data_IF_035466460868
#
_entry.id   IF_035466460868
#
_cell.length_a   1.000
_cell.length_b   1.000
_cell.length_c   1.000
_cell.angle_alpha   90.00
_cell.angle_beta   90.00
_cell.angle_gamma   90.00
#
_symmetry.space_group_name_H-M   'P 1'
#
loop_
_entity.id
_entity.type
_entity.pdbx_description
1 polymer ?
#
# COMPACT_ATOMS: atom_id res chain seq x y z
N UNK A 1 19.94 -8.54 -21.29
CA UNK A 1 18.43 -7.52 -20.98
C UNK A 1 17.69 -7.64 -19.92
N UNK A 2 17.33 -9.03 -19.07
CA UNK A 2 17.15 -8.79 -18.13
C UNK A 2 17.78 -8.52 -16.72
N UNK A 3 19.18 -8.31 -16.54
CA UNK A 3 19.67 -7.83 -15.96
C UNK A 3 19.50 -6.49 -15.89
N UNK A 4 19.03 -5.50 -17.05
CA UNK A 4 19.21 -4.15 -17.26
C UNK A 4 17.80 -3.73 -16.42
N UNK A 5 16.47 -4.76 -17.08
CA UNK A 5 15.06 -4.23 -16.59
C UNK A 5 15.14 -4.36 -15.52
N UNK A 6 15.97 -5.12 -14.38
CA UNK A 6 16.01 -5.55 -13.12
C UNK A 6 16.83 -4.38 -12.51
N UNK A 7 17.92 -3.90 -12.64
CA UNK A 7 18.33 -2.58 -12.21
C UNK A 7 17.12 -1.42 -12.51
N UNK A 8 17.15 -1.56 -13.55
CA UNK A 8 15.07 -0.26 -13.71
C UNK A 8 14.39 -0.19 -12.65
N UNK A 9 13.62 -1.64 -12.34
CA UNK A 9 12.95 -1.94 -11.57
C UNK A 9 13.44 -1.48 -10.25
N UNK A 10 14.62 -2.04 -10.12
CA UNK A 10 15.29 -1.28 -8.57
C UNK A 10 15.72 0.22 -8.50
N UNK A 11 15.86 0.72 -9.52
CA UNK A 11 16.17 2.43 -9.29
C UNK A 11 14.79 2.90 -9.12
N UNK A 12 13.73 2.29 -9.51
CA UNK A 12 12.34 3.11 -9.88
C UNK A 12 11.93 3.04 -8.34
N UNK A 13 11.95 1.22 -7.40
CA UNK A 13 11.65 1.06 -6.69
C UNK A 13 12.24 2.04 -5.25
N UNK A 14 13.75 1.56 -5.11
CA UNK A 14 14.67 2.20 -4.15
C UNK A 14 15.40 3.29 -4.43
N UNK A 15 15.68 4.44 -4.09
CA UNK A 15 14.74 4.89 -3.20
C UNK A 15 12.90 5.77 -3.72
N UNK A 16 12.69 5.88 -4.60
CA UNK A 16 12.03 6.29 -5.69
C UNK A 16 10.74 6.51 -5.69
N UNK A 17 10.39 5.15 -5.46
CA UNK A 17 8.85 4.82 -4.90
C UNK A 17 8.43 4.29 -3.62
N UNK A 18 9.82 4.06 -2.93
CA UNK A 18 9.38 2.96 -1.65
C UNK A 18 9.95 4.58 -0.20
N UNK A 19 10.72 5.16 -0.86
CA UNK A 19 10.92 6.00 0.42
C UNK A 19 10.64 7.83 -0.30
N UNK A 20 11.49 8.26 -0.99
CA UNK A 20 11.09 9.55 -1.70
C UNK A 20 10.11 10.52 -1.48
N UNK A 21 8.42 9.99 -1.68
CA UNK A 21 7.53 10.09 -1.65
C UNK A 21 6.88 10.71 -0.01
N UNK A 22 7.59 9.64 0.83
CA UNK A 22 7.49 9.54 2.18
C UNK A 22 8.13 10.51 2.73
N UNK A 23 9.67 11.12 2.59
CA UNK A 23 10.37 11.97 2.71
C UNK A 23 9.44 13.45 2.57
N UNK A 24 9.07 13.29 1.15
CA UNK A 24 8.46 14.75 0.78
C UNK A 24 7.01 14.73 1.59
N UNK A 25 6.54 13.67 1.96
CA UNK A 25 4.83 14.41 2.34
C UNK A 25 5.06 14.83 3.61
N UNK A 26 5.96 14.80 4.65
CA UNK A 26 5.77 15.65 5.66
C UNK A 26 5.72 17.36 5.66
N UNK A 27 6.54 17.74 4.18
CA UNK A 27 6.87 18.91 3.55
C UNK A 27 5.43 19.59 3.13
N UNK A 28 4.69 18.60 2.44
CA UNK A 28 3.25 18.55 1.73
C UNK A 28 2.19 18.95 2.33
N UNK A 29 2.08 18.04 3.22
CA UNK A 29 1.03 17.52 4.42
C UNK A 29 0.81 18.04 5.84
N UNK A 30 1.82 18.62 6.11
CA UNK A 30 2.12 18.82 7.33
C UNK A 30 2.83 20.88 7.12
N UNK A 31 3.78 20.85 6.74
CA UNK A 31 4.61 22.08 6.98
C UNK A 31 3.96 23.06 6.09
N UNK A 32 3.96 22.63 4.58
CA UNK A 32 3.45 23.95 3.69
C UNK A 32 1.91 24.77 4.20
N UNK A 33 0.47 22.99 4.62
CA UNK A 33 -0.13 23.52 4.96
C UNK A 33 -0.70 24.79 5.95
N UNK A 34 0.34 24.08 7.10
CA UNK A 34 0.70 25.31 8.51
C UNK A 34 0.94 26.39 7.90
N UNK A 35 2.14 26.60 7.60
CA UNK A 35 2.20 27.72 7.22
C UNK A 35 1.78 28.72 6.21
N UNK A 36 0.42 28.56 5.35
CA UNK A 36 -0.32 28.65 4.65
C UNK A 36 -1.33 29.29 5.50
N UNK A 37 -1.52 28.83 6.34
CA UNK A 37 -3.24 28.28 7.15
C UNK A 37 -2.51 29.87 8.38
N UNK A 38 -1.23 29.63 8.80
CA UNK A 38 -0.45 30.85 9.56
C UNK A 38 -0.49 32.46 8.71
N UNK A 39 -0.60 32.64 7.49
CA UNK A 39 0.03 33.02 7.19
C UNK A 39 -1.87 33.63 6.31
N UNK A 40 -2.62 33.38 6.17
CA UNK A 40 -3.98 33.26 6.18
C UNK A 40 -4.88 34.32 7.25
N UNK A 41 -4.72 33.27 8.46
CA UNK A 41 -4.98 33.58 9.70
C UNK A 41 -4.06 35.26 10.21
N UNK A 42 -2.95 35.47 9.61
CA UNK A 42 -1.99 36.96 10.13
C UNK A 42 -2.55 38.13 9.23
N UNK A 43 -3.53 37.72 7.46
CA UNK A 43 -3.83 39.01 7.20
C UNK A 43 -5.47 39.02 7.25
N UNK A 44 -6.38 38.12 8.13
CA UNK A 44 -7.27 38.23 8.40
C UNK A 44 -8.03 38.62 9.64
N UNK A 45 -8.15 39.58 10.36
CA UNK A 45 -8.48 40.16 11.63
C UNK A 45 -9.72 39.44 12.21
N UNK A 46 -10.58 39.74 11.50
CA UNK A 46 -11.83 38.42 11.32
C UNK A 46 -11.78 36.97 11.87
N UNK A 47 -10.67 36.72 11.87
CA UNK A 47 -10.23 35.16 12.20
C UNK A 47 -9.56 35.21 13.63
N UNK A 48 -10.49 34.87 14.93
CA UNK A 48 -9.99 34.56 15.96
C UNK A 48 -10.45 33.66 16.27
N UNK A 49 -9.64 33.52 17.70
CA UNK A 49 -10.02 32.35 18.83
C UNK A 49 -10.66 31.12 17.92
N UNK A 50 -11.62 30.05 18.72
CA UNK A 50 -11.68 29.07 18.01
C UNK A 50 -12.05 28.87 16.08
N UNK A 51 -12.02 29.90 15.48
CA UNK A 51 -11.61 29.93 13.99
C UNK A 51 -10.48 29.67 13.49
N UNK A 52 -9.86 30.48 14.22
CA UNK A 52 -8.27 29.84 14.08
C UNK A 52 -7.59 29.07 14.30
N UNK A 53 -8.00 28.84 15.71
CA UNK A 53 -7.58 26.96 16.12
C UNK A 53 -7.67 26.07 15.13
N UNK A 54 -9.46 26.23 14.52
CA UNK A 54 -10.07 25.04 13.71
C UNK A 54 -8.71 25.59 12.03
N UNK A 55 -9.02 26.12 11.39
CA UNK A 55 -7.84 26.65 10.46
C UNK A 55 -6.71 25.95 10.47
N UNK A 56 -6.27 26.03 11.70
CA UNK A 56 -4.49 25.56 11.94
C UNK A 56 -4.96 24.09 12.89
N UNK A 57 -6.22 23.18 12.10
CA UNK A 57 -6.53 21.99 12.20
C UNK A 57 -5.41 20.77 11.44
N UNK A 58 -5.23 19.83 12.07
CA UNK A 58 -4.11 18.98 11.11
C UNK A 58 -5.07 18.28 10.63
N UNK A 59 -4.64 18.42 9.13
CA UNK A 59 -5.55 17.30 8.17
C UNK A 59 -5.85 16.21 8.44
N UNK A 60 -7.14 15.53 8.06
CA UNK A 60 -7.47 14.07 8.69
C UNK A 60 -6.76 13.34 8.17
N UNK A 61 -6.47 12.13 8.82
CA UNK A 61 -5.31 10.93 8.03
C UNK A 61 -5.89 9.97 6.63
N UNK A 62 -6.27 10.33 5.91
CA UNK A 62 -5.97 9.08 4.86
C UNK A 62 -5.44 8.07 5.17
N UNK A 63 -6.38 6.53 4.88
CA UNK A 63 -6.13 5.57 4.57
C UNK A 63 -4.92 5.05 3.55
N UNK A 64 -5.28 5.91 2.49
CA UNK A 64 -4.56 5.82 1.28
C UNK A 64 -2.81 5.35 1.53
N UNK A 65 -2.17 5.41 3.12
CA UNK A 65 -1.67 4.86 3.30
C UNK A 65 -1.26 2.64 3.05
N UNK A 66 -2.55 2.44 3.07
CA UNK A 66 -2.40 1.14 3.02
C UNK A 66 -2.22 0.59 1.33
N UNK A 67 -2.95 1.34 0.54
CA UNK A 67 -2.31 1.66 -1.43
C UNK A 67 -1.19 1.38 -1.32
N UNK A 68 -0.80 2.34 -0.62
CA UNK A 68 0.32 2.66 -1.17
C UNK A 68 1.29 1.45 -0.86
N UNK A 69 1.15 0.96 0.52
CA UNK A 69 2.13 0.10 1.20
C UNK A 69 2.49 -1.21 -0.03
N UNK A 70 1.09 -1.87 -0.07
CA UNK A 70 0.31 -2.64 -1.05
C UNK A 70 1.11 -2.28 -2.54
N UNK A 71 1.50 -1.09 -2.80
CA UNK A 71 1.97 -1.21 -4.17
C UNK A 71 3.69 -0.82 -4.30
N UNK A 72 4.04 -0.71 -2.50
CA UNK A 72 5.41 -1.27 -2.83
C UNK A 72 5.53 -2.72 -2.72
N UNK A 73 4.53 -3.24 -2.59
CA UNK A 73 4.75 -4.95 -1.70
C UNK A 73 4.69 -5.55 -3.57
N UNK A 74 4.08 -5.13 -4.69
CA UNK A 74 3.51 -5.48 -5.87
C UNK A 74 4.76 -5.22 -6.78
N UNK A 75 5.14 -3.63 -6.07
CA UNK A 75 6.66 -3.70 -7.03
C UNK A 75 7.71 -4.63 -6.69
N UNK A 76 7.90 -4.68 -5.76
CA UNK A 76 8.84 -5.70 -4.82
C UNK A 76 8.60 -7.01 -5.38
N UNK A 77 7.63 -7.93 -5.53
CA UNK A 77 7.34 -8.95 -5.90
C UNK A 77 7.85 -9.45 -7.40
N UNK A 78 7.90 -8.35 -7.86
CA UNK A 78 7.83 -8.37 -9.67
C UNK A 78 9.60 -8.24 -9.72
N UNK A 79 10.52 -8.08 -9.04
CA UNK A 79 11.96 -8.72 -8.82
C UNK A 79 11.93 -9.83 -8.96
N UNK A 80 11.31 -10.92 -8.79
CA UNK A 80 11.28 -12.25 -8.75
C UNK A 80 11.28 -12.97 -10.24
N UNK A 81 10.65 -12.19 -10.85
CA UNK A 81 10.65 -12.18 -12.68
C UNK A 81 12.49 -12.30 -13.19
N UNK A 82 12.85 -11.62 -12.58
CA UNK A 82 14.42 -11.56 -13.15
C UNK A 82 15.08 -12.48 -12.22
N UNK A 83 16.40 -12.74 -12.88
CA UNK A 83 17.52 -13.65 -12.36
C UNK A 83 18.64 -12.58 -10.73
N UNK A 84 18.62 -13.79 -10.20
CA UNK A 84 18.94 -13.07 -9.17
C UNK A 84 20.53 -12.43 -8.67
N UNK A 85 20.34 -11.08 -7.84
CA UNK A 85 21.13 -10.36 -7.80
C UNK A 85 20.72 -9.06 -6.64
N UNK A 86 19.39 -8.79 -7.16
CA UNK A 86 18.87 -7.45 -6.58
C UNK A 86 17.59 -7.49 -5.83
N UNK A 87 17.17 -8.87 -5.16
CA UNK A 87 16.53 -9.64 -4.67
C UNK A 87 16.74 -8.87 -2.80
N UNK A 88 17.75 -9.28 -2.53
CA UNK A 88 17.96 -8.76 -0.97
C UNK A 88 17.78 -6.99 -0.90
N UNK A 89 18.95 -6.82 -2.06
CA UNK A 89 18.93 -5.22 -1.91
C UNK A 89 17.23 -4.41 -1.58
N UNK A 90 16.47 -4.93 -2.43
CA UNK A 90 14.94 -4.66 -2.81
C UNK A 90 14.14 -4.90 -1.50
N UNK A 91 13.99 -6.10 -0.77
CA UNK A 91 13.57 -6.21 0.23
C UNK A 91 14.14 -5.74 1.31
N UNK A 92 15.27 -5.28 1.53
CA UNK A 92 15.96 -4.49 2.35
C UNK A 92 15.49 -2.95 2.59
N UNK A 93 15.95 -2.98 1.30
CA UNK A 93 15.11 -1.09 1.13
C UNK A 93 13.73 -0.89 1.32
N UNK A 94 13.05 -1.66 0.92
CA UNK A 94 11.50 -1.60 1.13
C UNK A 94 11.31 -1.64 2.95
N UNK A 95 12.13 -2.74 3.37
CA UNK A 95 11.81 -3.14 4.91
C UNK A 95 12.58 -1.62 5.45
N UNK A 96 13.05 -0.98 5.21
CA UNK A 96 14.02 0.33 5.89
C UNK A 96 13.27 1.43 5.82
N UNK A 97 12.08 1.31 4.27
CA UNK A 97 11.37 2.29 3.94
C UNK A 97 10.21 2.25 4.86
N UNK A 98 9.51 1.32 5.21
CA UNK A 98 8.52 0.64 5.79
C UNK A 98 8.69 1.46 7.25
N UNK A 99 10.03 1.15 8.06
CA UNK A 99 10.23 1.15 9.19
C UNK A 99 10.40 2.91 9.25
N UNK A 100 10.80 3.31 8.31
CA UNK A 100 10.46 4.72 8.48
C UNK A 100 8.90 5.44 8.55
N UNK A 101 8.66 5.17 7.63
CA UNK A 101 6.85 5.11 7.35
C UNK A 101 6.16 4.85 8.75
N UNK A 102 6.27 3.87 9.54
CA UNK A 102 5.84 3.72 10.69
C UNK A 102 6.01 4.31 11.49
N UNK A 103 7.33 4.93 11.61
CA UNK A 103 7.79 5.95 12.99
C UNK A 103 7.53 7.50 12.51
N UNK A 104 7.36 7.71 10.59
CA UNK A 104 6.55 8.64 10.91
C UNK A 104 5.02 8.96 11.00
N UNK A 105 4.42 7.75 10.79
CA UNK A 105 2.82 7.72 10.51
C UNK A 105 2.46 7.57 12.01
N UNK A 106 3.20 6.68 13.22
CA UNK A 106 3.43 7.14 14.71
C UNK A 106 3.50 8.37 15.05
N UNK A 107 4.12 9.20 14.68
CA UNK A 107 4.49 10.31 15.15
C UNK A 107 3.29 10.92 14.93
N UNK A 108 2.95 10.96 13.41
CA UNK A 108 1.58 11.73 12.98
C UNK A 108 0.37 11.75 13.74
N UNK A 109 -0.01 10.44 14.30
CA UNK A 109 -1.05 9.92 14.66
C UNK A 109 -0.99 10.56 16.17
N UNK A 110 -0.12 10.54 17.03
CA UNK A 110 -0.03 11.13 18.21
C UNK A 110 0.06 12.98 18.33
N UNK A 111 0.25 13.60 17.18
CA UNK A 111 0.41 14.73 17.49
C UNK A 111 0.49 15.71 16.09
N UNK A 112 -0.33 15.35 14.69
CA UNK A 112 -0.78 16.12 13.77
C UNK A 112 -1.64 15.78 13.42
N UNK A 113 -2.53 14.59 13.51
CA UNK A 113 -4.08 14.22 12.96
C UNK A 113 -4.87 14.46 14.36
N UNK A 114 -6.30 15.41 13.45
CA UNK A 114 -7.04 15.72 14.48
C UNK A 114 -8.14 13.76 14.65
N UNK A 115 -8.31 13.43 13.74
CA UNK A 115 -9.23 12.07 13.74
C UNK A 115 -8.99 11.35 12.47
N UNK A 116 -8.20 9.86 13.08
CA UNK A 116 -8.17 9.13 11.88
C UNK A 116 -9.48 7.93 12.44
N UNK A 117 -10.14 6.65 11.33
CA UNK A 117 -10.80 5.61 11.49
C UNK A 117 -10.38 4.61 11.19
N UNK A 118 -9.59 3.70 11.81
CA UNK A 118 -8.77 2.53 11.32
C UNK A 118 -9.82 1.22 11.01
N UNK A 119 -11.04 1.67 11.46
CA UNK A 119 -11.76 0.33 11.27
C UNK A 119 -13.23 0.51 10.81
N UNK A 120 -12.73 0.59 9.43
CA UNK A 120 -13.95 0.44 8.55
C UNK A 120 -13.75 -1.05 7.95
N UNK A 121 -15.07 -1.79 7.47
CA UNK A 121 -15.14 -2.67 6.71
C UNK A 121 -14.92 -2.27 4.97
N UNK A 122 -15.13 -1.72 4.71
CA UNK A 122 -14.60 -1.22 3.84
C UNK A 122 -13.36 -1.04 3.66
N UNK A 123 -12.47 -0.66 4.45
CA UNK A 123 -11.27 -0.62 4.42
C UNK A 123 -10.46 -2.05 4.04
N UNK A 124 -10.85 -2.87 5.32
CA UNK A 124 -10.46 -4.12 5.54
C UNK A 124 -10.45 -4.87 4.65
N UNK A 125 -12.06 -5.13 4.06
CA UNK A 125 -12.05 -5.55 2.35
C UNK A 125 -11.37 -5.24 1.49
N UNK A 126 -11.25 -3.86 1.02
CA UNK A 126 -10.25 -3.14 -0.44
C UNK A 126 -8.96 -3.88 -0.14
N UNK A 127 -8.35 -3.69 1.32
CA UNK A 127 -6.73 -3.75 2.14
C UNK A 127 -6.72 -5.70 1.80
N UNK A 128 -7.64 -6.02 1.78
CA UNK A 128 -7.42 -7.77 1.78
C UNK A 128 -7.52 -8.52 0.61
N UNK A 129 -8.27 -7.52 -0.43
CA UNK A 129 -8.39 -8.11 -2.15
C UNK A 129 -7.18 -7.29 -2.63
N UNK A 130 -6.68 -6.52 -2.38
CA UNK A 130 -5.58 -5.68 -2.99
C UNK A 130 -3.97 -6.45 -3.01
N UNK A 131 -4.15 -7.09 -1.63
CA UNK A 131 -3.49 -8.19 -1.54
C UNK A 131 -3.00 -9.51 -2.25
N UNK A 132 -4.45 -10.08 -2.91
CA UNK A 132 -4.24 -10.69 -4.11
C UNK A 132 -3.27 -10.57 -5.32
N UNK A 133 -3.27 -9.36 -5.54
CA UNK A 133 -2.20 -8.79 -6.63
C UNK A 133 -1.17 -9.51 -6.43
N UNK A 134 0.08 -9.23 -5.13
CA UNK A 134 1.17 -9.48 -5.12
C UNK A 134 1.23 -10.95 -5.24
N UNK A 135 0.22 -11.40 -3.99
CA UNK A 135 0.43 -12.85 -4.18
C UNK A 135 0.01 -13.44 -5.74
N UNK A 136 -0.88 -13.14 -6.23
CA UNK A 136 -0.70 -13.11 -7.88
C UNK A 136 0.30 -13.49 -8.21
N UNK A 137 1.31 -12.38 -8.48
CA UNK A 137 2.10 -12.01 -9.25
C UNK A 137 3.21 -12.91 -8.85
N UNK A 138 3.40 -13.45 -7.28
CA UNK A 138 4.29 -14.34 -6.44
C UNK A 138 4.05 -15.42 -7.18
N UNK A 139 2.88 -16.42 -7.35
CA UNK A 139 2.36 -17.62 -7.75
C UNK A 139 2.96 -17.76 -9.75
N UNK A 140 2.47 -16.70 -10.26
CA UNK A 140 3.28 -16.61 -11.76
C UNK A 140 5.18 -16.19 -11.57
N UNK A 141 5.29 -15.86 -11.06
CA UNK A 141 6.71 -16.08 -10.44
C UNK A 141 7.90 -17.53 -10.01
N UNK A 142 6.41 -17.91 -9.63
CA UNK A 142 6.67 -19.47 -9.03
C UNK A 142 6.73 -20.28 -10.30
N UNK A 143 5.91 -20.06 -11.27
CA UNK A 143 5.63 -20.96 -12.53
C UNK A 143 6.59 -20.59 -13.85
N UNK A 144 7.08 -19.75 -13.02
CA UNK A 144 7.85 -18.84 -14.12
C UNK A 144 9.22 -19.48 -14.18
N UNK A 145 9.37 -19.65 -12.50
CA UNK A 145 11.06 -20.29 -12.57
C UNK A 145 10.94 -21.82 -12.43
N UNK A 146 10.05 -22.20 -11.88
CA UNK A 146 9.89 -24.15 -11.66
C UNK A 146 9.75 -24.41 -13.26
N UNK A 147 9.58 -23.56 -14.55
CA UNK A 147 9.51 -24.15 -15.62
C UNK A 147 11.17 -24.85 -16.01
N UNK A 148 10.89 -25.58 -16.74
CA UNK A 148 11.74 -26.69 -17.15
C UNK A 148 13.21 -27.37 -15.32
N UNK A 149 12.48 -27.08 -14.74
CA UNK A 149 13.04 -27.82 -13.51
C UNK A 149 12.72 -29.09 -13.51
N UNK A 150 13.75 -29.82 -12.74
CA UNK A 150 13.61 -31.56 -12.32
C UNK A 150 11.99 -31.69 -11.74
N UNK A 151 11.15 -32.15 -12.34
CA UNK A 151 9.72 -32.72 -11.96
C UNK A 151 8.65 -31.47 -11.89
N UNK A 152 9.26 -30.52 -12.73
CA UNK A 152 7.73 -29.61 -13.52
C UNK A 152 8.09 -29.87 -15.15
N UNK A 153 6.70 -28.96 -15.67
CA UNK A 153 6.59 -29.14 -16.89
C UNK A 153 7.67 -28.05 -17.98
N UNK A 154 8.07 -28.17 -18.94
CA UNK A 154 8.70 -27.47 -20.08
C UNK A 154 8.14 -26.82 -20.99
N UNK A 155 7.81 -25.91 -20.64
CA UNK A 155 6.44 -24.81 -21.53
C UNK A 155 7.58 -23.93 -22.72
N UNK A 156 7.26 -23.50 -23.88
CA UNK A 156 8.08 -22.46 -24.44
C UNK A 156 7.29 -21.14 -24.46
N UNK A 157 7.68 -20.25 -24.93
CA UNK A 157 7.04 -19.39 -25.90
C UNK A 157 6.32 -18.76 -25.33
N UNK A 158 4.42 -18.32 -25.95
CA UNK A 158 3.51 -18.05 -25.67
C UNK A 158 2.93 -18.92 -24.71
N UNK A 159 3.00 -20.40 -24.59
CA UNK A 159 2.45 -21.90 -23.64
C UNK A 159 2.87 -21.28 -22.42
N UNK A 160 3.71 -20.47 -22.09
CA UNK A 160 4.65 -19.90 -20.89
C UNK A 160 3.66 -18.74 -20.33
N UNK A 161 4.09 -17.66 -21.03
CA UNK A 161 3.24 -16.73 -20.77
C UNK A 161 2.01 -16.86 -20.53
N UNK A 162 1.14 -17.54 -21.15
CA UNK A 162 -0.53 -18.30 -20.97
C UNK A 162 -0.51 -18.91 -19.39
N UNK A 163 0.64 -19.81 -19.24
CA UNK A 163 0.47 -20.62 -18.32
C UNK A 163 0.75 -19.58 -16.56
N UNK A 164 1.86 -18.12 -16.88
CA UNK A 164 1.84 -17.02 -15.58
C UNK A 164 0.61 -16.57 -15.69
N UNK A 165 -0.12 -16.12 -16.87
CA UNK A 165 -1.34 -15.15 -16.86
C UNK A 165 -2.55 -15.75 -16.33
N UNK A 166 -2.53 -17.16 -16.69
CA UNK A 166 -3.83 -18.21 -16.08
C UNK A 166 -3.48 -18.54 -14.47
N UNK A 167 -2.11 -18.42 -13.80
CA UNK A 167 -1.76 -18.80 -12.46
C UNK A 167 -2.11 -17.55 -11.97
N UNK A 168 -1.85 -16.21 -12.32
CA UNK A 168 -2.21 -14.82 -11.81
C UNK A 168 -3.74 -14.91 -11.40
N UNK A 169 -4.40 -15.16 -12.67
CA UNK A 169 -5.94 -14.38 -12.66
C UNK A 169 -6.57 -15.69 -11.93
N UNK A 170 -6.27 -17.50 -11.85
CA UNK A 170 -6.97 -18.25 -11.26
C UNK A 170 -6.77 -18.04 -9.27
N UNK A 171 -5.33 -17.45 -9.05
CA UNK A 171 -5.41 -16.50 -7.70
C UNK A 171 -6.26 -15.69 -7.90
N UNK A 172 -6.40 -14.46 -8.27
CA UNK A 172 -6.93 -13.64 -7.62
C UNK A 172 -8.62 -13.84 -8.26
N UNK A 173 -9.01 -14.73 -8.60
CA UNK A 173 -10.63 -15.47 -8.60
C UNK A 173 -10.86 -16.34 -7.38
N UNK A 174 -9.75 -17.33 -6.64
CA UNK A 174 -9.65 -18.22 -5.86
C UNK A 174 -10.05 -17.09 -4.25
N UNK A 175 -8.70 -16.23 -4.39
CA UNK A 175 -8.43 -15.17 -3.39
C UNK A 175 -10.02 -14.51 -3.33
N UNK A 176 -10.85 -14.18 -4.57
CA UNK A 176 -11.68 -13.18 -4.09
C UNK A 176 -13.14 -13.97 -3.83
N UNK A 177 -13.02 -15.22 -4.68
CA UNK A 177 -13.94 -16.61 -3.89
C UNK A 177 -13.71 -16.64 -2.39
N UNK A 178 -12.61 -17.08 -1.33
CA UNK A 178 -12.37 -17.07 -0.60
C UNK A 178 -13.10 -16.05 0.02
N UNK A 179 -12.68 -14.88 -0.04
CA UNK A 179 -12.83 -13.56 0.43
C UNK A 179 -14.61 -13.25 0.64
N UNK A 180 -15.06 -13.60 -0.55
CA UNK A 180 -16.32 -13.17 -0.31
C UNK A 180 -17.69 -14.56 0.24
N UNK A 181 -16.89 -15.84 0.28
CA UNK A 181 -17.93 -16.93 0.88
C UNK A 181 -17.28 -17.41 1.83
N UNK A 182 -15.91 -17.48 2.14
CA UNK A 182 -15.14 -18.31 3.17
C UNK A 182 -14.95 -17.35 4.58
N UNK A 183 -14.22 -16.08 4.02
CA UNK A 183 -14.00 -15.30 5.40
C UNK A 183 -15.25 -14.56 5.63
N UNK A 184 -16.54 -14.88 5.52
CA UNK A 184 -17.91 -13.62 6.45
C UNK A 184 -17.98 -15.20 7.01
N UNK A 185 -17.85 -16.54 7.13
CA UNK A 185 -17.92 -17.34 7.64
C UNK A 185 -17.18 -17.29 9.04
N UNK A 186 -16.36 -16.97 9.42
CA UNK A 186 -15.57 -16.87 10.81
C UNK A 186 -15.62 -15.17 11.11
N UNK A 187 -16.51 -14.74 10.72
CA UNK A 187 -16.95 -13.18 11.48
C UNK A 187 -18.03 -13.40 12.70
N UNK A 188 -17.71 -13.08 13.74
CA UNK A 188 -18.32 -13.12 15.26
C UNK A 188 -19.55 -12.55 14.38
N UNK A 189 -21.05 -13.09 15.00
CA UNK A 189 -22.20 -12.79 14.55
C UNK A 189 -22.18 -11.87 16.04
N UNK A 190 -21.99 -10.84 16.93
CA UNK A 190 -21.96 -9.66 17.30
C UNK A 190 -22.99 -9.18 16.56
N UNK A 191 -24.18 -8.74 17.34
CA UNK A 191 -25.00 -7.30 17.28
C UNK A 191 -24.35 -6.65 16.85
N UNK A 192 -24.41 -5.85 15.45
CA UNK A 192 -23.48 -4.97 14.77
C UNK A 192 -24.13 -3.20 15.99
N UNK A 193 -22.94 -3.11 16.36
CA UNK A 193 -22.77 -1.93 17.09
C UNK A 193 -22.96 -0.65 16.68
N UNK A 194 -24.09 0.08 16.27
CA UNK A 194 -24.36 0.88 15.57
C UNK A 194 -24.03 1.99 15.41
N UNK A 195 -22.94 1.48 14.52
CA UNK A 195 -21.79 2.81 13.82
C UNK A 195 -22.04 3.38 12.67
N UNK A 196 -22.95 2.47 11.92
CA UNK A 196 -23.51 2.79 10.50
C UNK A 196 -24.47 3.77 11.07
N UNK A 197 -24.93 4.54 11.98
CA UNK A 197 -25.68 5.59 12.73
C UNK A 197 -24.70 6.75 13.09
N UNK A 198 -23.78 6.64 13.38
CA UNK A 198 -22.72 7.87 13.68
C UNK A 198 -21.63 8.69 12.61
N UNK A 199 -22.56 8.91 11.55
CA UNK A 199 -21.96 9.88 10.60
C UNK A 199 -21.97 10.95 11.00
N UNK A 200 -21.27 11.68 11.94
CA UNK A 200 -21.57 12.78 12.37
C UNK A 200 -21.72 13.84 11.41
N UNK A 201 -23.16 14.50 11.69
CA UNK A 201 -23.88 15.73 11.46
C UNK A 201 -22.89 17.36 11.44
#
# INVERSE_FOLDING_TARGET
MQRTLANNLYAYAFPATFLIPFLIEPVATIYAPYKLMVMIIRTQPHIKGFMAENLLGGLVFDLSRYADLMLDAMIAVLIFFFPGGFNIQMFLGMALSHVYIYAFDHYRVLRSIQSCNYTDKMVDWWSQWLMAIPCGCMLACFVFKANCQPGYFCMEGDEMVTACALAFFAHILLHTVLLKYVVPKFGLTGESDGAETNTYK
#
